data_IF_730976440009
#
_entry.id   IF_730976440009
#
_cell.length_a   1.000
_cell.length_b   1.000
_cell.length_c   1.000
_cell.angle_alpha   90.00
_cell.angle_beta   90.00
_cell.angle_gamma   90.00
#
_symmetry.space_group_name_H-M   'P 1'
#
loop_
_entity.id
_entity.type
_entity.pdbx_description
1 polymer ?
#
# COMPACT_ATOMS: atom_id res chain seq x y z
N UNK A 1 -0.10 -2.11 -9.23
CA UNK A 1 0.01 -2.56 -8.07
C UNK A 1 -0.87 -4.09 -7.72
N UNK A 2 -0.38 -5.11 -7.30
CA UNK A 2 -1.52 -5.78 -6.56
C UNK A 2 -1.74 -5.35 -5.30
N UNK A 3 -3.39 -5.73 -4.63
CA UNK A 3 -3.97 -5.15 -3.81
C UNK A 3 -2.97 -6.13 -2.35
N UNK A 4 -2.30 -5.80 -1.74
CA UNK A 4 -2.06 -6.35 -0.49
C UNK A 4 -3.44 -6.02 0.28
N UNK A 5 -3.28 -7.55 1.89
CA UNK A 5 -4.41 -7.70 2.21
C UNK A 5 -3.39 -8.07 3.95
N UNK A 6 -4.26 -7.30 5.28
CA UNK A 6 -3.70 -7.23 6.45
C UNK A 6 -4.46 -8.29 6.96
N UNK A 7 -3.63 -9.84 7.26
CA UNK A 7 -3.67 -11.29 7.28
C UNK A 7 -3.90 -11.65 8.87
N UNK A 8 -5.05 -12.18 9.62
CA UNK A 8 -4.53 -12.36 10.87
C UNK A 8 -5.09 -14.19 10.58
N UNK A 9 -3.46 -14.93 11.01
CA UNK A 9 -3.72 -16.47 11.03
C UNK A 9 -4.26 -17.06 12.21
N UNK A 10 -5.08 -17.80 11.81
CA UNK A 10 -5.92 -18.83 12.93
C UNK A 10 -4.76 -19.23 13.91
N UNK A 11 -5.00 -19.24 14.93
CA UNK A 11 -4.08 -19.94 16.21
C UNK A 11 -2.83 -18.60 16.75
N UNK A 12 -2.61 -17.60 15.64
CA UNK A 12 -1.61 -16.93 15.93
C UNK A 12 -2.63 -15.34 16.98
N UNK A 13 -1.25 -14.81 17.29
CA UNK A 13 -1.51 -13.69 17.72
C UNK A 13 -1.85 -12.02 16.88
N UNK A 14 -2.49 -11.24 17.43
CA UNK A 14 -2.42 -9.73 16.52
C UNK A 14 -1.02 -9.18 16.22
N UNK A 15 0.40 -9.59 16.63
CA UNK A 15 1.35 -9.74 16.34
C UNK A 15 1.99 -10.25 15.59
N UNK A 16 1.24 -11.18 15.12
CA UNK A 16 1.57 -12.32 13.52
C UNK A 16 0.97 -11.99 12.44
N UNK A 17 0.45 -10.90 12.51
CA UNK A 17 -0.37 -10.22 11.26
C UNK A 17 0.46 -10.07 10.16
N UNK A 18 0.43 -10.39 8.77
CA UNK A 18 0.88 -10.17 7.68
C UNK A 18 0.78 -9.47 6.73
N UNK A 19 1.43 -8.68 5.74
CA UNK A 19 0.75 -8.43 4.79
C UNK A 19 1.04 -9.30 3.73
N UNK A 20 -0.07 -10.18 2.91
CA UNK A 20 0.07 -10.62 1.89
C UNK A 20 -0.84 -9.96 0.49
N UNK A 21 -0.38 -10.73 -0.43
CA UNK A 21 -0.74 -11.01 -1.84
C UNK A 21 -2.13 -11.12 -1.70
N UNK A 22 -3.16 -10.58 -3.01
CA UNK A 22 -4.26 -10.80 -2.91
C UNK A 22 -4.41 -12.37 -3.35
N UNK A 23 -3.00 -13.08 -4.17
CA UNK A 23 -2.88 -14.26 -4.81
C UNK A 23 -2.54 -15.49 -3.65
N UNK A 24 -2.10 -15.01 -2.87
CA UNK A 24 -2.06 -16.05 -1.59
C UNK A 24 -3.34 -16.37 -1.01
N UNK A 25 -4.18 -15.47 -0.99
CA UNK A 25 -5.44 -15.72 -0.12
C UNK A 25 -6.49 -16.19 -0.80
N UNK A 26 -6.16 -17.14 -2.97
CA UNK A 26 -6.81 -18.01 -3.14
C UNK A 26 -7.75 -18.64 -2.67
N UNK A 27 -7.15 -19.74 -1.60
CA UNK A 27 -7.86 -20.62 -1.24
C UNK A 27 -8.66 -20.04 0.44
N UNK A 28 -8.66 -18.86 0.13
CA UNK A 28 -9.24 -18.28 1.19
C UNK A 28 -10.54 -17.02 1.09
N UNK A 29 -10.97 -17.13 -0.08
CA UNK A 29 -11.88 -16.25 -0.46
C UNK A 29 -13.35 -15.91 -0.17
N UNK A 30 -13.18 -16.91 0.63
CA UNK A 30 -15.15 -16.71 1.63
C UNK A 30 -15.08 -15.73 2.60
N UNK A 31 -13.22 -15.85 3.50
CA UNK A 31 -12.96 -15.04 4.55
C UNK A 31 -12.46 -13.59 3.88
N UNK A 32 -12.18 -13.54 3.13
CA UNK A 32 -12.28 -12.27 2.01
C UNK A 32 -13.15 -11.62 1.92
N UNK A 33 -14.39 -12.87 1.08
CA UNK A 33 -15.52 -12.21 1.01
C UNK A 33 -16.30 -11.76 1.82
N UNK A 34 -16.47 -12.22 3.13
CA UNK A 34 -16.84 -11.88 4.70
C UNK A 34 -16.69 -10.80 4.66
N UNK A 35 -15.50 -10.41 5.23
CA UNK A 35 -14.48 -9.23 5.20
C UNK A 35 -14.56 -7.78 4.62
N UNK A 36 -15.21 -8.54 3.02
CA UNK A 36 -15.79 -6.92 2.58
C UNK A 36 -16.90 -6.40 2.67
N UNK A 37 -17.89 -7.64 3.27
CA UNK A 37 -19.22 -7.38 3.07
C UNK A 37 -19.29 -6.87 4.35
N UNK A 38 -18.52 -7.32 5.52
CA UNK A 38 -18.74 -6.58 6.60
C UNK A 38 -18.04 -5.12 6.95
N UNK A 39 -17.54 -5.03 5.96
CA UNK A 39 -16.80 -3.40 6.29
C UNK A 39 -16.96 -2.89 4.52
N UNK A 40 -17.97 -2.32 4.29
CA UNK A 40 -18.42 -1.65 2.92
C UNK A 40 -17.48 -0.10 2.20
N UNK A 41 -16.72 0.02 3.50
CA UNK A 41 -15.97 0.98 3.54
C UNK A 41 -14.23 0.53 3.25
N UNK A 42 -14.00 -0.67 3.03
CA UNK A 42 -12.63 -0.90 2.70
C UNK A 42 -12.46 -0.51 1.53
N UNK A 43 -10.75 -0.45 1.63
CA UNK A 43 -10.07 -0.05 0.20
C UNK A 43 -10.88 -1.40 -0.69
N UNK A 44 -11.06 -1.01 -1.96
CA UNK A 44 -11.32 -1.75 -3.07
C UNK A 44 -10.57 -1.51 -4.31
N UNK A 45 -10.25 -2.09 -5.07
CA UNK A 45 -9.70 -2.02 -6.91
C UNK A 45 -10.81 -1.13 -7.18
N UNK A 46 -11.02 0.15 -7.29
CA UNK A 46 -11.47 0.58 -8.29
C UNK A 46 -11.82 0.18 -9.75
N UNK A 47 -13.03 -0.40 -10.38
CA UNK A 47 -12.93 -1.09 -11.21
C UNK A 47 -13.04 0.35 -12.84
N UNK A 48 -12.69 -0.26 -13.67
CA UNK A 48 -12.67 0.65 -14.77
C UNK A 48 -11.61 2.28 -14.34
N UNK A 49 -10.76 2.11 -13.30
CA UNK A 49 -9.65 2.80 -13.65
C UNK A 49 -8.77 2.55 -14.18
N UNK A 50 -8.15 2.98 -15.44
CA UNK A 50 -7.11 2.32 -16.25
C UNK A 50 -5.78 2.72 -15.59
N UNK A 51 -4.64 2.16 -16.09
CA UNK A 51 -3.08 2.86 -15.41
C UNK A 51 -2.90 3.89 -15.88
N UNK A 52 -3.52 4.50 -17.08
CA UNK A 52 -2.94 5.72 -17.33
C UNK A 52 -4.12 6.72 -16.38
N UNK A 53 -5.29 6.73 -16.62
CA UNK A 53 -6.15 7.49 -15.73
C UNK A 53 -5.55 7.71 -14.07
N UNK A 54 -4.79 6.58 -13.86
CA UNK A 54 -4.20 6.80 -12.52
C UNK A 54 -2.58 7.47 -12.07
N UNK A 55 -2.00 7.31 -13.08
CA UNK A 55 -0.80 8.01 -13.70
C UNK A 55 -0.91 9.49 -13.67
N UNK A 56 -2.07 9.93 -14.29
CA UNK A 56 -2.39 11.44 -14.78
C UNK A 56 -2.93 12.00 -13.28
N UNK A 57 -3.50 11.41 -12.22
CA UNK A 57 -3.80 12.16 -10.72
C UNK A 57 -1.93 12.44 -10.35
N UNK A 58 -1.17 11.82 -10.73
CA UNK A 58 0.06 12.14 -9.82
C UNK A 58 1.25 12.29 -11.14
N UNK A 59 0.89 13.95 -11.34
CA UNK A 59 1.59 14.83 -12.04
C UNK A 59 3.30 14.55 -11.02
N UNK A 60 4.56 14.56 -11.69
CA UNK A 60 5.54 14.77 -11.12
C UNK A 60 5.80 16.12 -10.72
N UNK A 61 6.45 15.83 -9.46
CA UNK A 61 6.65 17.45 -8.92
C UNK A 61 7.56 18.21 -9.42
N UNK A 62 6.97 19.41 -9.84
CA UNK A 62 7.50 20.50 -10.85
C UNK A 62 9.38 20.49 -10.10
N UNK A 63 10.07 20.38 -11.02
CA UNK A 63 11.75 20.67 -10.99
C UNK A 63 12.57 21.46 -9.81
N UNK A 64 11.16 22.74 -10.01
CA UNK A 64 11.41 24.09 -8.82
C UNK A 64 11.65 23.49 -7.42
N UNK A 65 10.92 22.85 -7.32
CA UNK A 65 10.86 22.35 -5.57
C UNK A 65 12.11 21.69 -5.32
N UNK A 66 12.76 21.25 -5.75
CA UNK A 66 14.47 20.06 -5.51
C UNK A 66 14.93 20.96 -5.68
N UNK A 67 15.21 21.84 -5.43
CA UNK A 67 16.59 23.05 -5.56
C UNK A 67 17.10 22.55 -4.05
N UNK A 68 17.81 22.15 -3.85
CA UNK A 68 18.39 21.90 -2.73
C UNK A 68 19.76 22.76 -2.38
N UNK A 69 18.87 23.63 -1.52
CA UNK A 69 20.09 24.61 -1.35
C UNK A 69 21.00 23.40 -0.39
N UNK A 70 22.23 23.58 -0.56
CA UNK A 70 23.17 22.64 0.21
C UNK A 70 23.04 22.24 1.87
N UNK A 71 21.71 22.52 2.40
CA UNK A 71 21.82 22.68 3.71
C UNK A 71 22.27 21.06 4.41
N UNK A 72 22.12 20.02 3.87
CA UNK A 72 22.37 18.84 4.00
C UNK A 72 23.88 18.25 4.12
N UNK A 73 24.84 19.27 3.62
CA UNK A 73 26.32 18.69 3.40
C UNK A 73 27.02 19.06 4.67
N UNK A 74 26.46 18.80 5.93
CA UNK A 74 27.65 18.72 7.00
C UNK A 74 27.32 18.44 7.93
N UNK A 75 27.13 16.78 8.10
CA UNK A 75 27.25 16.11 9.45
C UNK A 75 28.30 15.68 9.03
N UNK A 76 29.25 15.96 9.61
CA UNK A 76 31.02 15.51 9.88
C UNK A 76 30.52 14.82 11.39
N UNK A 77 30.56 13.29 11.41
CA UNK A 77 30.45 12.34 12.43
C UNK A 77 32.21 12.45 12.75
N UNK A 78 32.90 12.87 13.75
CA UNK A 78 33.76 12.60 14.22
C UNK A 78 34.01 11.31 15.08
N UNK A 79 35.04 10.30 14.67
CA UNK A 79 34.96 9.39 14.98
C UNK A 79 35.00 9.09 16.52
#
# INVERSE_FOLDING_TARGET
>A
MLPINFVLWKGYGDEDRMWEPEAHLDNSRDAVREFYSKNPSAPRKLRGMDSKLFNSLFQPMPENLTTTSGIWSSLEVEP
#
